data_IF_281418719561
#
_entry.id   IF_281418719561
#
_cell.length_a   1.000
_cell.length_b   1.000
_cell.length_c   1.000
_cell.angle_alpha   90.00
_cell.angle_beta   90.00
_cell.angle_gamma   90.00
#
_symmetry.space_group_name_H-M   'P 1'
#
loop_
_entity.id
_entity.type
_entity.pdbx_description
1 polymer ?
#
# COMPACT_ATOMS: atom_id res chain seq x y z
N UNK A 1 12.39 -5.69 25.31
CA UNK A 1 12.18 -6.51 24.41
C UNK A 1 12.70 -8.21 24.94
N UNK A 2 11.86 -8.94 25.36
CA UNK A 2 12.13 -10.15 25.34
C UNK A 2 12.23 -11.03 24.33
N UNK A 3 13.44 -11.81 23.80
CA UNK A 3 13.52 -12.62 22.91
C UNK A 3 13.01 -14.18 23.49
N UNK A 4 12.16 -14.62 22.23
CA UNK A 4 11.54 -15.89 22.91
C UNK A 4 12.50 -16.52 21.68
N UNK A 5 12.62 -18.21 22.10
CA UNK A 5 13.58 -18.66 21.08
C UNK A 5 12.14 -19.37 20.83
N UNK A 6 11.51 -20.22 19.52
CA UNK A 6 10.94 -21.27 19.71
C UNK A 6 11.60 -22.21 18.09
N UNK A 7 11.25 -23.52 18.46
CA UNK A 7 11.71 -24.75 17.78
C UNK A 7 10.59 -25.35 16.94
N UNK A 8 10.50 -25.78 15.91
CA UNK A 8 9.96 -26.50 14.83
C UNK A 8 10.48 -27.90 14.72
N UNK A 9 10.09 -28.73 14.69
CA UNK A 9 10.27 -30.30 14.12
C UNK A 9 9.05 -30.16 13.11
N UNK A 10 9.97 -31.03 11.65
CA UNK A 10 9.76 -31.53 10.41
C UNK A 10 8.51 -31.91 10.76
N UNK A 11 8.34 -33.17 11.04
CA UNK A 11 7.30 -33.97 11.31
C UNK A 11 6.09 -33.57 11.92
N UNK A 12 6.04 -33.17 12.84
CA UNK A 12 5.37 -32.02 14.02
C UNK A 12 4.53 -30.98 12.82
N UNK A 13 5.35 -30.20 12.29
CA UNK A 13 4.57 -29.65 11.46
C UNK A 13 4.22 -29.97 10.38
N UNK A 14 4.44 -30.68 9.66
CA UNK A 14 3.73 -31.39 8.44
C UNK A 14 2.38 -31.97 8.80
N UNK A 15 2.47 -32.87 10.12
CA UNK A 15 1.53 -33.03 10.28
C UNK A 15 0.02 -31.58 11.06
N UNK A 16 0.88 -30.82 11.58
CA UNK A 16 -0.23 -29.66 11.60
C UNK A 16 -0.70 -28.79 10.78
N UNK A 17 0.52 -28.74 9.82
CA UNK A 17 0.40 -27.83 8.37
C UNK A 17 -1.13 -28.83 7.43
N UNK A 18 -0.95 -30.15 7.54
CA UNK A 18 -2.13 -30.85 6.95
C UNK A 18 -3.21 -31.22 7.64
N UNK A 19 -3.36 -30.56 9.30
CA UNK A 19 -4.38 -30.73 10.02
C UNK A 19 -5.55 -29.35 10.22
N UNK A 20 -4.77 -28.40 10.13
CA UNK A 20 -5.32 -26.71 10.15
C UNK A 20 -4.63 -25.73 9.04
N UNK A 21 -5.50 -24.91 8.33
CA UNK A 21 -5.04 -24.09 8.12
C UNK A 21 -3.96 -23.33 8.33
N UNK A 22 -3.13 -22.89 7.24
CA UNK A 22 -1.55 -22.01 7.74
C UNK A 22 -2.16 -20.57 8.45
N UNK A 23 -3.15 -19.99 7.98
CA UNK A 23 -3.55 -18.81 8.80
C UNK A 23 -4.16 -18.95 10.34
N UNK A 24 -4.66 -19.64 10.72
CA UNK A 24 -5.03 -20.35 12.09
C UNK A 24 -3.81 -21.18 12.84
N UNK A 25 -2.82 -21.85 11.87
CA UNK A 25 -1.56 -22.30 12.51
C UNK A 25 -0.36 -21.48 12.62
N UNK A 26 -0.33 -20.06 11.94
CA UNK A 26 0.49 -19.35 12.45
C UNK A 26 0.42 -18.30 13.20
N UNK A 27 -0.86 -18.12 13.77
CA UNK A 27 -1.60 -17.20 14.87
C UNK A 27 -0.88 -18.10 16.14
N UNK A 28 -1.24 -19.18 16.37
CA UNK A 28 -0.77 -20.15 17.22
C UNK A 28 0.79 -20.06 17.76
N UNK A 29 1.33 -19.97 16.56
CA UNK A 29 2.90 -20.24 16.62
C UNK A 29 3.32 -18.15 17.04
N UNK A 30 2.22 -16.96 17.08
CA UNK A 30 2.51 -15.79 17.24
C UNK A 30 3.48 -15.53 16.21
N UNK A 31 3.26 -16.00 14.58
CA UNK A 31 3.98 -15.78 13.13
C UNK A 31 3.08 -15.26 12.19
N UNK A 32 3.52 -14.42 11.35
CA UNK A 32 2.91 -14.56 10.14
C UNK A 32 2.93 -15.77 9.23
N UNK A 33 1.51 -16.30 8.50
CA UNK A 33 1.50 -17.10 7.62
C UNK A 33 2.64 -17.23 6.50
N UNK A 34 3.10 -16.23 5.90
CA UNK A 34 4.20 -16.28 5.09
C UNK A 34 5.32 -16.55 5.80
N UNK A 35 5.81 -16.07 7.19
CA UNK A 35 6.92 -16.72 8.43
C UNK A 35 7.15 -17.97 8.30
N UNK A 36 5.47 -18.76 8.20
CA UNK A 36 5.26 -19.82 8.59
C UNK A 36 5.96 -20.67 7.47
N UNK A 37 5.41 -20.38 6.50
CA UNK A 37 5.61 -20.49 4.92
C UNK A 37 7.04 -20.61 4.74
N UNK A 38 7.92 -19.98 5.39
CA UNK A 38 9.11 -20.06 4.91
C UNK A 38 9.90 -20.96 5.57
N UNK A 39 9.57 -21.26 7.14
CA UNK A 39 10.13 -22.46 7.79
C UNK A 39 9.49 -23.54 7.41
N UNK A 40 8.80 -23.65 6.46
CA UNK A 40 8.29 -25.30 5.87
C UNK A 40 9.22 -25.37 4.94
N UNK A 41 9.37 -24.34 3.92
CA UNK A 41 10.33 -24.15 3.08
C UNK A 41 12.14 -25.18 3.27
N UNK A 42 12.22 -24.15 4.49
CA UNK A 42 13.02 -24.39 4.83
C UNK A 42 13.34 -25.95 5.96
N UNK A 43 12.24 -26.64 5.97
CA UNK A 43 12.34 -28.35 6.49
C UNK A 43 11.98 -29.00 5.40
N UNK A 44 11.83 -28.71 3.83
CA UNK A 44 11.51 -29.57 2.99
C UNK A 44 10.09 -29.82 3.09
N UNK A 45 9.22 -29.56 4.03
CA UNK A 45 7.68 -29.94 4.70
C UNK A 45 6.57 -29.14 3.15
N UNK A 46 6.52 -30.21 2.19
CA UNK A 46 5.15 -29.99 1.73
C UNK A 46 4.30 -29.21 2.02
N UNK A 47 3.60 -28.38 1.45
CA UNK A 47 2.65 -27.49 2.39
C UNK A 47 0.93 -28.10 1.20
N UNK A 48 -0.24 -27.93 1.65
CA UNK A 48 -0.98 -27.95 1.00
C UNK A 48 -1.16 -26.69 -0.24
N UNK A 49 -1.94 -27.08 -1.73
CA UNK A 49 -1.75 -26.10 -2.43
C UNK A 49 -2.82 -24.96 -2.35
N UNK A 50 -2.92 -24.20 -2.57
CA UNK A 50 -4.03 -22.93 -2.68
C UNK A 50 -5.57 -23.62 -3.07
N UNK A 51 -6.44 -23.31 -2.15
CA UNK A 51 -7.75 -23.95 -2.30
C UNK A 51 -7.98 -25.37 -1.86
N UNK A 52 -7.12 -25.97 -1.35
CA UNK A 52 -7.21 -27.07 -0.71
C UNK A 52 -8.11 -27.49 0.28
N UNK A 53 -8.23 -26.84 1.27
CA UNK A 53 -9.20 -26.61 2.52
C UNK A 53 -10.41 -26.04 2.19
N UNK A 54 -10.49 -25.47 1.19
CA UNK A 54 -11.80 -25.02 0.36
C UNK A 54 -12.68 -26.15 -0.76
N UNK A 55 -11.40 -27.12 -1.17
CA UNK A 55 -12.00 -28.52 -1.56
C UNK A 55 -12.31 -29.70 -0.84
N UNK A 56 -11.46 -29.57 0.45
CA UNK A 56 -11.96 -30.35 1.27
C UNK A 56 -13.11 -30.54 2.24
N UNK A 57 -13.87 -29.16 2.21
CA UNK A 57 -14.91 -28.77 2.69
C UNK A 57 -15.95 -29.03 1.78
N UNK A 58 -15.88 -29.28 0.40
CA UNK A 58 -16.44 -30.15 -1.09
C UNK A 58 -16.15 -31.56 -1.30
N UNK A 59 -15.34 -32.28 -0.26
CA UNK A 59 -15.13 -33.46 -0.62
C UNK A 59 -14.54 -33.80 -1.86
N UNK A 60 -13.39 -32.90 -2.49
CA UNK A 60 -12.88 -32.88 -3.52
C UNK A 60 -11.41 -32.64 -3.54
N UNK A 61 -10.93 -32.52 -1.99
CA UNK A 61 -9.52 -32.35 -1.77
C UNK A 61 -8.51 -33.75 -2.34
N UNK A 62 -7.52 -33.18 -3.40
CA UNK A 62 -6.36 -34.21 -3.60
C UNK A 62 -6.19 -35.08 -2.13
N UNK A 63 -5.51 -36.15 -2.57
CA UNK A 63 -4.85 -36.98 -1.43
C UNK A 63 -3.85 -36.10 -1.10
N UNK A 64 -3.33 -36.64 0.37
CA UNK A 64 -2.50 -36.26 1.59
C UNK A 64 -0.88 -36.77 1.00
N UNK A 65 -0.08 -35.94 0.70
CA UNK A 65 1.26 -36.72 -0.12
C UNK A 65 1.79 -37.30 1.22
N UNK A 66 2.68 -38.17 1.34
CA UNK A 66 3.70 -38.96 2.27
C UNK A 66 4.65 -37.67 2.32
N UNK A 67 5.19 -37.95 3.81
CA UNK A 67 6.31 -37.05 3.86
C UNK A 67 7.48 -37.49 3.18
N UNK A 68 8.03 -36.64 2.33
CA UNK A 68 9.30 -36.83 1.63
C UNK A 68 10.75 -37.68 2.57
N UNK A 69 11.53 -38.09 2.06
CA UNK A 69 13.58 -37.79 2.72
C UNK A 69 13.39 -37.01 2.49
N UNK A 70 14.21 -36.06 3.51
CA UNK A 70 15.21 -34.86 3.55
C UNK A 70 16.55 -34.41 3.94
N UNK A 71 17.39 -34.31 3.49
CA UNK A 71 18.49 -33.95 3.66
C UNK A 71 18.87 -32.70 4.76
N UNK A 72 17.41 -31.70 4.76
CA UNK A 72 18.16 -31.17 5.84
C UNK A 72 17.49 -31.19 7.22
N UNK A 73 18.22 -30.45 8.11
CA UNK A 73 17.78 -30.36 9.85
C UNK A 73 16.44 -30.73 10.17
N UNK A 74 15.96 -31.81 10.59
CA UNK A 74 14.72 -32.00 11.13
C UNK A 74 14.29 -30.81 12.18
N UNK A 75 14.93 -29.93 12.45
CA UNK A 75 14.45 -29.14 13.91
C UNK A 75 14.95 -27.37 12.83
N UNK A 76 13.75 -26.84 12.97
CA UNK A 76 14.55 -24.99 12.62
C UNK A 76 14.56 -24.67 14.22
N UNK A 77 14.96 -23.63 14.05
CA UNK A 77 14.83 -22.63 15.43
C UNK A 77 14.99 -21.27 15.11
N UNK A 78 13.74 -20.45 15.62
CA UNK A 78 13.73 -19.00 15.27
C UNK A 78 13.42 -18.41 16.46
N UNK A 79 14.50 -17.15 16.84
CA UNK A 79 14.00 -16.16 17.39
C UNK A 79 13.03 -15.11 17.27
N UNK A 80 12.15 -14.76 17.86
CA UNK A 80 10.91 -14.05 17.94
C UNK A 80 11.16 -12.79 18.66
N UNK A 81 11.43 -11.63 18.51
CA UNK A 81 11.06 -10.88 19.51
C UNK A 81 9.53 -10.41 19.09
N UNK A 82 9.60 -10.67 20.53
CA UNK A 82 7.74 -10.83 20.86
C UNK A 82 7.84 -9.35 21.88
N UNK A 83 7.12 -8.14 21.24
CA UNK A 83 6.36 -6.80 21.95
C UNK A 83 5.60 -7.28 22.83
N UNK A 84 5.97 -7.48 24.09
CA UNK A 84 4.77 -7.87 25.23
C UNK A 84 3.48 -7.50 25.17
N UNK A 85 2.04 -7.90 24.76
CA UNK A 85 1.03 -6.73 24.70
C UNK A 85 0.65 -5.94 25.87
N UNK A 86 0.78 -4.67 25.94
CA UNK A 86 0.66 -3.63 27.38
C UNK A 86 -1.26 -3.87 27.43
N UNK A 87 -1.43 -4.31 28.58
CA UNK A 87 -3.21 -4.39 28.54
C UNK A 87 -3.45 -2.96 28.93
N UNK A 88 -2.70 -2.20 29.50
CA UNK A 88 -2.82 -0.72 29.70
C UNK A 88 -2.81 -0.08 28.55
N UNK A 89 -2.62 -0.45 27.73
CA UNK A 89 -2.25 0.51 26.27
C UNK A 89 -3.31 0.01 25.10
N UNK A 90 -3.81 -1.37 25.11
CA UNK A 90 -4.64 -2.02 24.53
C UNK A 90 -5.95 -0.97 24.78
N UNK A 91 -6.52 -1.55 26.50
CA UNK A 91 -7.78 -0.45 26.92
C UNK A 91 -7.78 0.88 26.42
N UNK A 92 -6.45 1.72 26.52
CA UNK A 92 -6.32 3.04 26.41
C UNK A 92 -7.04 3.17 24.87
N UNK A 93 -6.39 2.12 23.96
CA UNK A 93 -6.55 2.13 22.74
C UNK A 93 -8.62 1.81 22.09
N UNK A 94 -8.87 1.22 22.95
CA UNK A 94 -10.58 0.72 22.98
C UNK A 94 -11.09 1.84 23.47
N UNK A 95 -10.86 2.22 24.92
CA UNK A 95 -10.94 3.73 25.13
C UNK A 95 -11.40 4.93 24.56
N UNK A 96 -10.34 5.31 23.45
CA UNK A 96 -10.26 6.61 22.83
C UNK A 96 -10.85 6.03 21.15
N UNK A 97 -11.11 4.87 21.10
CA UNK A 97 -12.35 4.21 20.14
C UNK A 97 -13.56 4.51 19.98
N UNK A 98 -14.31 4.37 21.25
CA UNK A 98 -15.11 4.34 22.09
C UNK A 98 -15.79 5.88 22.20
N UNK A 99 -15.02 6.55 22.78
CA UNK A 99 -14.96 7.85 23.11
C UNK A 99 -15.16 8.54 21.28
N UNK A 100 -14.36 8.26 20.79
CA UNK A 100 -14.86 8.49 18.96
C UNK A 100 -16.05 8.49 18.26
N UNK A 101 -16.63 7.06 18.65
CA UNK A 101 -17.70 7.06 18.59
C UNK A 101 -18.95 6.86 18.86
N UNK A 102 -18.85 7.59 20.62
CA UNK A 102 -19.66 8.28 21.36
C UNK A 102 -20.22 9.79 21.00
N UNK A 103 -19.04 10.49 20.13
CA UNK A 103 -19.30 12.14 20.34
C UNK A 103 -20.13 12.30 18.37
N UNK A 104 -21.02 12.59 18.81
CA UNK A 104 -21.87 13.07 17.37
C UNK A 104 -21.44 14.47 16.81
N UNK A 105 -20.59 15.20 18.10
CA UNK A 105 -20.43 16.45 17.14
C UNK A 105 -19.02 16.39 16.27
N UNK A 106 -18.39 15.15 16.45
CA UNK A 106 -17.63 14.99 15.39
C UNK A 106 -18.20 14.12 13.84
N UNK A 107 -19.45 13.63 14.15
CA UNK A 107 -20.17 13.64 13.17
C UNK A 107 -20.42 14.90 12.07
N UNK A 108 -20.73 15.87 12.74
CA UNK A 108 -21.22 17.46 12.54
C UNK A 108 -20.42 18.53 12.17
N UNK A 109 -18.81 18.24 12.69
CA UNK A 109 -17.89 18.37 12.15
C UNK A 109 -17.34 17.71 10.24
N UNK A 110 -17.59 16.63 10.23
CA UNK A 110 -18.09 16.29 8.89
C UNK A 110 -19.07 16.25 7.93
N UNK A 111 -20.15 17.38 7.86
CA UNK A 111 -20.48 18.48 6.90
C UNK A 111 -19.54 19.04 6.43
N UNK A 112 -19.64 18.49 5.06
CA UNK A 112 -18.57 19.35 3.70
C UNK A 112 -19.50 20.76 3.65
N UNK A 113 -18.86 21.83 4.03
CA UNK A 113 -20.08 22.94 3.83
C UNK A 113 -20.37 22.90 2.66
N UNK A 114 -21.39 22.66 2.00
CA UNK A 114 -22.35 22.64 0.48
C UNK A 114 -21.88 23.38 -0.82
N UNK A 115 -20.91 24.35 0.12
CA UNK A 115 -20.05 25.69 -0.91
C UNK A 115 -18.96 25.48 0.18
N UNK A 116 -18.15 24.08 -1.07
CA UNK A 116 -16.61 24.89 -1.20
C UNK A 116 -16.45 26.29 -1.71
N UNK A 117 -15.91 27.39 -0.83
CA UNK A 117 -16.04 28.24 -1.04
C UNK A 117 -15.53 28.36 -2.69
N UNK A 118 -15.71 29.29 -3.79
CA UNK A 118 -15.50 29.24 -5.29
C UNK A 118 -13.95 30.07 -5.34
N UNK A 119 -13.27 30.26 -4.40
CA UNK A 119 -12.11 30.71 -4.43
C UNK A 119 -11.30 29.18 -4.42
N UNK A 120 -10.42 28.90 -5.22
CA UNK A 120 -9.31 27.76 -4.88
C UNK A 120 -8.33 28.36 -4.10
N UNK A 121 -8.06 27.31 -3.20
CA UNK A 121 -6.82 27.97 -2.11
C UNK A 121 -5.63 28.18 -3.17
N UNK A 122 -4.50 29.03 -2.21
CA UNK A 122 -3.42 29.50 -3.42
C UNK A 122 -2.51 28.49 -3.43
N UNK A 123 -2.13 27.55 -2.33
CA UNK A 123 -1.33 26.26 -2.20
C UNK A 123 -1.77 25.41 -3.17
N UNK A 124 -3.54 25.54 -3.53
CA UNK A 124 -3.83 24.42 -4.63
C UNK A 124 -3.24 24.56 -6.27
N UNK A 125 -3.13 25.63 -6.68
CA UNK A 125 -2.76 26.65 -7.97
C UNK A 125 -1.56 25.57 -8.43
N UNK A 126 -0.46 25.64 -7.73
CA UNK A 126 0.51 24.85 -8.44
C UNK A 126 0.26 23.51 -9.09
N UNK A 127 0.19 23.06 -8.23
CA UNK A 127 -0.50 21.03 -8.61
C UNK A 127 -1.33 20.68 -9.08
N UNK A 128 -2.66 21.45 -9.12
CA UNK A 128 -3.92 21.97 -10.26
C UNK A 128 -3.68 21.98 -11.51
N UNK A 129 -2.25 23.00 -11.69
CA UNK A 129 -1.94 23.64 -12.85
C UNK A 129 -1.07 22.39 -13.69
N UNK A 130 -0.44 22.57 -13.12
CA UNK A 130 0.79 20.90 -13.24
C UNK A 130 -0.28 20.06 -13.56
N UNK A 131 -1.57 19.24 -12.94
CA UNK A 131 -1.52 18.33 -13.14
C UNK A 131 -2.34 18.67 -14.59
N UNK A 132 -2.85 19.68 -14.83
CA UNK A 132 -3.88 19.82 -16.14
C UNK A 132 -2.92 19.90 -17.42
N UNK A 133 -1.84 20.38 -17.40
CA UNK A 133 -0.79 20.56 -18.20
C UNK A 133 -0.15 19.33 -18.52
N UNK A 134 0.09 18.38 -17.41
CA UNK A 134 1.03 16.83 -17.79
C UNK A 134 0.54 16.21 -18.82
N UNK A 135 1.02 15.39 -19.57
CA UNK A 135 0.35 14.84 -20.96
C UNK A 135 0.81 13.20 -20.29
N UNK A 136 -0.13 12.66 -20.69
CA UNK A 136 -0.39 11.27 -20.01
C UNK A 136 0.72 10.53 -20.95
N UNK A 137 1.46 9.48 -20.16
CA UNK A 137 2.83 8.72 -20.47
C UNK A 137 2.20 7.20 -20.54
N UNK A 138 1.96 6.41 -20.90
CA UNK A 138 1.36 5.02 -21.22
C UNK A 138 0.13 5.21 -20.71
N UNK A 139 -0.47 5.82 -20.97
CA UNK A 139 -2.36 6.24 -20.41
C UNK A 139 -2.44 6.42 -18.88
N UNK A 140 -1.24 6.98 -18.46
CA UNK A 140 -1.05 7.75 -17.04
C UNK A 140 -0.33 9.04 -16.78
N UNK A 141 -0.81 9.83 -16.37
CA UNK A 141 -0.50 11.34 -15.66
C UNK A 141 0.00 11.09 -14.49
N UNK A 142 1.81 11.31 -14.31
CA UNK A 142 2.08 11.02 -13.30
C UNK A 142 2.94 12.28 -12.81
N UNK A 143 2.49 13.26 -11.67
CA UNK A 143 3.09 14.11 -10.84
C UNK A 143 3.91 13.42 -9.78
N UNK A 144 5.20 13.46 -9.66
CA UNK A 144 5.81 12.88 -8.10
C UNK A 144 6.92 13.49 -7.75
N UNK A 145 6.92 14.48 -6.89
CA UNK A 145 8.14 14.81 -5.94
C UNK A 145 8.10 16.46 -6.82
N UNK A 146 7.10 17.21 -7.14
CA UNK A 146 7.56 18.49 -8.34
C UNK A 146 6.51 19.20 -6.89
N UNK A 147 5.68 19.06 -6.31
CA UNK A 147 4.69 19.44 -5.28
C UNK A 147 3.95 18.53 -3.90
N UNK A 148 3.86 19.12 -3.02
CA UNK A 148 3.49 18.19 -1.89
C UNK A 148 2.03 17.28 -2.06
N UNK A 149 1.91 17.23 -3.60
CA UNK A 149 0.84 16.30 -4.11
C UNK A 149 1.40 15.27 -5.21
N UNK A 150 1.61 14.03 -4.51
CA UNK A 150 1.57 12.80 -5.53
C UNK A 150 0.73 12.13 -6.43
N UNK A 151 0.46 12.46 -7.38
CA UNK A 151 -0.87 12.10 -8.25
C UNK A 151 -0.54 11.03 -9.23
N UNK A 152 -0.84 10.01 -9.96
CA UNK A 152 -1.02 9.20 -10.79
C UNK A 152 -2.04 8.71 -11.12
N UNK A 153 -3.02 8.69 -12.22
CA UNK A 153 -4.50 8.94 -12.51
C UNK A 153 -4.13 8.93 -14.12
N UNK A 154 -5.64 8.19 -14.72
CA UNK A 154 -5.53 8.34 -16.07
C UNK A 154 -6.07 9.69 -16.47
N UNK A 155 -6.28 10.28 -17.73
CA UNK A 155 -6.76 11.45 -18.61
C UNK A 155 -8.18 11.79 -17.64
N UNK A 156 -8.77 10.74 -17.74
CA UNK A 156 -10.45 10.84 -17.48
C UNK A 156 -10.75 11.22 -16.06
N UNK A 157 -9.51 10.80 -15.17
CA UNK A 157 -9.98 11.14 -13.31
C UNK A 157 -8.70 12.39 -12.62
N UNK A 158 -8.41 13.21 -14.09
CA UNK A 158 -7.77 14.68 -13.40
C UNK A 158 -8.44 15.80 -13.11
N UNK A 159 -9.91 15.71 -13.24
CA UNK A 159 -11.06 16.34 -13.09
C UNK A 159 -11.65 16.48 -10.92
N UNK A 160 -11.86 15.25 -10.83
CA UNK A 160 -11.55 14.34 -9.54
C UNK A 160 -10.49 14.29 -8.82
N UNK A 161 -8.73 13.99 -9.29
CA UNK A 161 -7.86 14.36 -8.57
C UNK A 161 -7.53 15.68 -8.23
N UNK A 162 -8.27 16.89 -8.98
CA UNK A 162 -8.27 18.53 -8.71
C UNK A 162 -8.65 19.15 -7.42
N UNK A 163 -10.24 17.86 -7.44
CA UNK A 163 -10.87 18.20 -7.16
C UNK A 163 -10.81 17.86 -5.24
N UNK A 164 -10.25 16.48 -5.09
CA UNK A 164 -9.26 15.86 -4.20
C UNK A 164 -8.56 16.77 -3.60
N UNK A 165 -6.98 17.38 -4.29
CA UNK A 165 -6.31 17.84 -4.01
C UNK A 165 -6.81 19.13 -3.40
N UNK A 166 -8.00 20.08 -3.49
CA UNK A 166 -8.55 21.40 -3.00
C UNK A 166 -8.94 20.41 -1.97
N UNK A 167 -10.21 20.23 -1.63
CA UNK A 167 -11.01 19.46 -0.42
C UNK A 167 -9.93 19.19 0.67
N UNK A 168 -8.77 18.16 0.14
CA UNK A 168 -7.99 18.56 1.12
C UNK A 168 -7.03 19.26 1.42
N UNK A 169 -6.97 20.02 0.64
CA UNK A 169 -5.95 21.07 1.14
C UNK A 169 -6.87 22.70 2.20
N UNK A 170 -7.87 22.51 1.97
CA UNK A 170 -9.28 23.16 2.59
C UNK A 170 -9.32 22.39 4.02
N UNK A 171 -9.20 21.34 4.06
CA UNK A 171 -9.44 20.73 5.47
C UNK A 171 -8.00 20.60 6.03
N UNK A 172 -7.16 20.13 5.80
CA UNK A 172 -5.63 20.52 6.42
C UNK A 172 -5.06 21.61 7.15
N UNK A 173 -5.73 22.88 6.05
CA UNK A 173 -5.50 24.30 6.88
C UNK A 173 -6.55 24.86 7.70
N UNK A 174 -7.45 24.39 7.77
CA UNK A 174 -8.55 24.36 8.66
C UNK A 174 -7.93 23.64 10.24
N UNK A 175 -7.04 22.59 10.02
CA UNK A 175 -6.48 21.79 10.63
C UNK A 175 -4.63 22.72 11.52
N UNK A 176 -5.10 23.75 10.89
CA UNK A 176 -3.71 24.46 11.24
C UNK A 176 -2.43 24.08 10.11
N UNK A 177 -2.41 23.68 9.20
CA UNK A 177 -1.21 22.91 8.62
C UNK A 177 -0.46 23.82 7.42
N UNK A 178 0.44 24.16 7.33
CA UNK A 178 1.56 24.98 5.98
C UNK A 178 2.00 24.37 4.97
N UNK A 179 2.37 24.81 4.06
CA UNK A 179 2.84 24.05 2.66
C UNK A 179 3.96 24.66 2.70
N UNK A 180 4.62 23.78 2.56
CA UNK A 180 6.76 24.06 2.04
C UNK A 180 6.32 23.17 0.92
N UNK A 181 6.22 24.48 -0.55
CA UNK A 181 6.56 24.64 -2.03
C UNK A 181 7.81 25.16 -2.36
N UNK A 182 8.41 25.54 -1.69
CA UNK A 182 10.01 26.39 -2.13
C UNK A 182 11.15 25.51 -2.39
N UNK A 183 10.78 23.71 -2.38
CA UNK A 183 11.92 23.45 -2.71
C UNK A 183 12.05 22.57 -3.97
N UNK A 184 13.33 22.25 -4.46
CA UNK A 184 13.36 22.19 -5.66
C UNK A 184 12.43 20.46 -6.16
N UNK A 185 12.68 20.69 -7.48
CA UNK A 185 11.69 19.54 -7.62
C UNK A 185 12.68 18.17 -7.90
N UNK A 186 11.96 16.80 -7.09
CA UNK A 186 12.77 15.73 -7.25
C UNK A 186 13.05 15.13 -8.90
N UNK A 187 14.31 14.56 -8.81
CA UNK A 187 14.96 13.87 -10.11
C UNK A 187 13.90 12.95 -10.55
N UNK A 188 13.53 12.96 -11.63
CA UNK A 188 12.73 11.40 -12.35
C UNK A 188 13.38 10.70 -12.04
N UNK A 189 13.16 9.38 -11.44
CA UNK A 189 13.44 8.07 -11.11
C UNK A 189 12.44 6.99 -10.00
N UNK A 190 12.74 5.69 -10.32
CA UNK A 190 12.14 4.73 -10.12
C UNK A 190 11.84 4.36 -8.68
N UNK A 191 10.16 4.89 -7.59
CA UNK A 191 10.32 4.72 -6.12
C UNK A 191 10.40 3.88 -5.65
N UNK A 192 10.91 2.98 -6.26
CA UNK A 192 11.98 2.11 -5.36
C UNK A 192 13.24 2.39 -4.34
N UNK A 193 13.62 3.35 -4.26
CA UNK A 193 15.36 4.02 -3.92
C UNK A 193 14.51 5.22 -2.72
N UNK A 194 13.50 5.67 -2.71
CA UNK A 194 13.61 6.73 -2.01
C UNK A 194 13.55 6.30 -0.48
N UNK A 195 14.15 5.69 0.37
CA UNK A 195 14.73 5.54 1.40
C UNK A 195 15.96 6.33 1.63
N UNK A 196 15.75 7.59 1.67
CA UNK A 196 16.84 8.64 2.09
C UNK A 196 16.88 9.88 1.80
N UNK A 197 15.70 10.51 1.36
CA UNK A 197 15.77 11.66 0.84
C UNK A 197 14.57 12.44 1.72
N UNK A 198 14.56 12.16 3.05
CA UNK A 198 13.96 13.47 4.03
C UNK A 198 14.39 14.53 4.37
N UNK A 199 13.46 15.27 3.40
CA UNK A 199 14.05 16.82 4.04
C UNK A 199 13.73 17.52 2.71
N UNK A 200 14.07 17.11 1.74
CA UNK A 200 14.33 18.00 -0.08
C UNK A 200 12.94 18.15 -0.72
N UNK A 201 12.23 17.47 -0.14
CA UNK A 201 10.80 17.81 -0.96
C UNK A 201 9.63 18.41 -0.54
N UNK A 202 9.30 19.11 -1.80
CA UNK A 202 7.27 19.65 -1.14
C UNK A 202 7.12 19.19 -0.75
N UNK A 203 6.26 19.49 0.67
CA UNK A 203 5.09 18.98 1.67
C UNK A 203 4.45 19.83 2.56
N UNK A 204 3.49 19.04 3.12
CA UNK A 204 2.25 19.74 4.41
C UNK A 204 2.99 19.45 5.65
N UNK A 205 3.08 20.83 6.49
CA UNK A 205 3.49 20.66 7.82
C UNK A 205 2.39 20.56 8.50
N UNK A 206 2.34 19.26 9.67
CA UNK A 206 1.21 19.65 10.95
C UNK A 206 1.96 19.07 11.69
N UNK A 207 1.91 19.66 13.04
CA UNK A 207 2.49 19.18 14.53
C UNK A 207 3.80 18.63 14.29
N UNK A 208 4.46 19.70 13.51
CA UNK A 208 5.97 19.97 13.36
C UNK A 208 6.39 18.30 12.44
N UNK A 209 5.71 17.67 11.75
CA UNK A 209 5.94 16.68 10.93
C UNK A 209 5.68 16.92 9.53
N UNK A 210 6.58 16.25 8.77
CA UNK A 210 6.58 16.06 7.30
C UNK A 210 5.25 15.43 6.57
N UNK A 211 4.33 15.29 5.89
CA UNK A 211 3.93 14.88 5.14
C UNK A 211 3.85 15.23 3.83
N UNK A 212 2.80 14.07 2.62
CA UNK A 212 3.01 14.27 1.26
C UNK A 212 1.26 13.84 1.36
N UNK A 213 0.51 14.42 0.35
CA UNK A 213 -0.62 13.85 -0.07
C UNK A 213 -0.15 12.78 -1.88
N UNK A 214 -0.67 11.91 -1.69
CA UNK A 214 -0.65 10.46 -2.43
C UNK A 214 -2.01 10.49 -3.31
N UNK A 215 -2.07 10.51 -4.60
CA UNK A 215 -3.55 9.93 -4.91
C UNK A 215 -2.72 9.29 -6.21
N UNK A 216 -3.61 7.83 -5.81
CA UNK A 216 -3.33 6.86 -7.51
C UNK A 216 -4.48 6.42 -7.80
N UNK A 217 -5.10 6.45 -8.92
CA UNK A 217 -5.37 5.40 -9.43
C UNK A 217 -5.20 4.07 -9.60
N UNK A 218 -5.75 3.11 -9.32
CA UNK A 218 -6.06 1.78 -9.52
C UNK A 218 -5.88 1.42 -11.18
N UNK A 219 -4.99 1.39 -11.70
CA UNK A 219 -4.37 0.72 -12.97
C UNK A 219 -3.84 -0.09 -12.96
N UNK A 220 -4.54 -1.02 -14.07
CA UNK A 220 -4.64 -2.35 -15.02
C UNK A 220 -3.08 -1.93 -15.34
N UNK A 221 -2.48 -2.67 -15.45
CA UNK A 221 -0.99 -2.61 -16.35
C UNK A 221 -1.04 -4.25 -17.30
N UNK A 222 -1.59 -3.89 -19.05
CA UNK A 222 -0.96 -4.38 -20.04
C UNK A 222 0.03 -4.30 -20.58
N UNK A 223 0.90 -5.78 -20.73
CA UNK A 223 1.98 -6.01 -21.51
C UNK A 223 1.74 -5.11 -23.03
N UNK A 224 2.94 -4.31 -23.27
CA UNK A 224 2.29 -3.88 -24.83
C UNK A 224 3.37 -4.91 -25.84
N UNK A 225 2.87 -5.57 -26.52
CA UNK A 225 3.42 -6.43 -27.45
C UNK A 225 4.67 -5.86 -28.31
N UNK A 226 6.09 -6.71 -27.87
CA UNK A 226 6.62 -6.26 -28.65
C UNK A 226 6.73 -6.45 -30.74
N UNK A 227 7.27 -5.31 -31.05
CA UNK A 227 6.82 -5.38 -32.40
C UNK A 227 7.76 -6.43 -33.21
N UNK A 228 6.89 -7.39 -34.22
CA UNK A 228 7.83 -8.29 -34.85
C UNK A 228 9.26 -8.08 -35.35
N UNK A 229 9.30 -6.55 -35.68
CA UNK A 229 10.53 -6.66 -36.39
C UNK A 229 11.40 -6.36 -34.96
N UNK A 230 11.36 -5.73 -33.75
CA UNK A 230 12.14 -5.82 -33.16
C UNK A 230 12.31 -7.05 -32.11
N UNK A 231 11.25 -8.07 -32.09
CA UNK A 231 11.48 -9.39 -31.61
C UNK A 231 12.17 -10.04 -32.40
N UNK A 232 12.67 -9.86 -33.83
CA UNK A 232 13.38 -10.65 -34.92
C UNK A 232 14.82 -10.04 -34.57
N UNK A 233 14.79 -8.46 -34.29
CA UNK A 233 16.31 -8.07 -33.93
C UNK A 233 17.20 -8.63 -32.56
N UNK A 234 16.43 -8.66 -31.75
CA UNK A 234 16.94 -9.24 -30.98
C UNK A 234 16.87 -10.67 -30.91
N UNK A 235 16.38 -11.44 -31.57
CA UNK A 235 16.57 -12.74 -31.62
C UNK A 235 17.84 -12.85 -32.33
N UNK A 236 18.68 -11.80 -32.73
CA UNK A 236 19.94 -12.27 -34.00
C UNK A 236 21.02 -11.10 -33.47
N UNK A 237 20.74 -10.69 -32.18
CA UNK A 237 22.21 -9.98 -31.14
C UNK A 237 22.24 -10.85 -30.18
N UNK A 238 23.40 -11.18 -29.74
CA UNK A 238 24.17 -11.45 -28.44
C UNK A 238 23.46 -11.29 -27.47
N UNK A 239 23.57 -11.92 -26.11
CA UNK A 239 22.66 -11.26 -25.45
C UNK A 239 22.94 -10.09 -24.38
N UNK A 240 23.55 -9.22 -24.76
CA UNK A 240 23.54 -7.77 -24.07
C UNK A 240 22.69 -7.71 -22.87
N UNK A 241 23.25 -7.62 -21.94
CA UNK A 241 22.53 -7.41 -20.97
C UNK A 241 21.09 -6.37 -20.97
N UNK A 242 20.92 -5.59 -21.67
CA UNK A 242 20.15 -4.47 -22.26
C UNK A 242 18.98 -5.24 -22.80
N UNK A 243 18.53 -6.26 -22.15
CA UNK A 243 17.42 -6.99 -22.74
C UNK A 243 16.06 -5.74 -22.24
N UNK A 244 15.84 -5.01 -23.49
CA UNK A 244 14.71 -4.30 -23.79
C UNK A 244 13.69 -4.10 -22.41
N UNK A 245 13.40 -3.01 -21.67
CA UNK A 245 12.69 -3.15 -20.57
C UNK A 245 11.28 -3.15 -21.14
N UNK A 246 10.27 -3.72 -20.46
CA UNK A 246 9.29 -4.49 -21.06
C UNK A 246 8.37 -3.24 -20.71
N UNK A 247 7.95 -2.92 -21.97
CA UNK A 247 6.90 -1.30 -21.54
C UNK A 247 5.26 -1.73 -21.55
N UNK A 248 4.81 -1.07 -20.54
CA UNK A 248 3.36 -0.90 -19.95
C UNK A 248 2.38 -0.49 -20.63
N UNK A 249 1.10 -0.74 -21.14
CA UNK A 249 0.51 0.29 -21.26
C UNK A 249 -0.80 0.04 -19.88
N UNK A 250 -1.17 1.31 -19.10
CA UNK A 250 -1.91 1.86 -18.72
C UNK A 250 -3.20 1.63 -18.61
N UNK A 251 -4.07 0.48 -18.53
CA UNK A 251 -5.85 0.98 -18.68
C UNK A 251 -6.46 1.77 -17.29
N UNK A 252 -7.18 2.43 -17.33
CA UNK A 252 -7.52 3.53 -16.45
C UNK A 252 -9.29 2.31 -15.86
N UNK A 253 -9.12 2.50 -14.47
CA UNK A 253 -10.39 1.23 -13.27
C UNK A 253 -11.20 2.78 -13.11
N UNK A 254 -10.97 3.87 -13.11
CA UNK A 254 -11.63 4.99 -12.38
C UNK A 254 -11.86 5.03 -10.94
N UNK A 255 -10.91 3.97 -10.36
CA UNK A 255 -10.82 3.83 -8.79
C UNK A 255 -9.51 4.14 -8.55
N UNK A 256 -10.16 5.94 -7.36
CA UNK A 256 -9.12 6.49 -6.63
C UNK A 256 -8.87 5.84 -4.98
N UNK A 257 -7.49 6.13 -4.99
CA UNK A 257 -7.14 5.72 -3.80
C UNK A 257 -6.20 7.27 -3.24
N UNK A 258 -6.72 7.45 -1.94
CA UNK A 258 -5.96 8.72 -1.11
C UNK A 258 -5.27 8.21 0.04
N UNK A 259 -4.13 8.50 0.07
CA UNK A 259 -3.12 8.32 1.45
C UNK A 259 -2.45 9.77 1.61
N UNK A 260 -1.92 9.63 3.16
CA UNK A 260 -1.05 10.71 3.32
C UNK A 260 -0.09 9.68 4.09
N UNK A 261 1.24 10.10 3.38
CA UNK A 261 2.21 9.84 3.89
C UNK A 261 3.53 10.50 4.39
N UNK A 262 4.20 10.20 5.25
CA UNK A 262 5.29 11.18 6.05
C UNK A 262 6.27 10.40 5.07
N UNK A 263 7.14 12.01 4.76
CA UNK A 263 8.00 12.01 4.32
C UNK A 263 9.65 11.79 4.09
N UNK A 264 9.88 11.02 5.76
CA UNK A 264 10.68 10.37 6.21
C UNK A 264 11.10 8.85 6.10
N UNK A 265 9.69 8.04 5.89
CA UNK A 265 9.75 6.72 6.13
C UNK A 265 9.18 6.46 5.08
N UNK A 266 8.35 7.15 4.54
CA UNK A 266 7.18 6.26 3.37
C UNK A 266 6.19 5.92 3.87
N UNK A 267 6.00 6.07 5.37
CA UNK A 267 5.02 5.27 6.41
C UNK A 267 3.46 5.63 5.85
N UNK A 268 2.51 5.08 5.51
CA UNK A 268 0.99 5.56 5.05
C UNK A 268 0.16 5.72 6.49
N UNK A 269 -0.14 7.25 6.78
CA UNK A 269 -0.60 7.23 8.23
C UNK A 269 -1.92 6.70 8.34
N UNK A 270 -2.94 7.29 6.64
CA UNK A 270 -4.16 7.16 6.37
C UNK A 270 -4.05 6.80 4.97
N UNK A 271 -5.16 6.07 4.79
CA UNK A 271 -5.47 5.47 3.49
C UNK A 271 -7.42 5.72 3.46
N UNK A 272 -7.81 6.01 1.89
CA UNK A 272 -9.05 5.62 1.76
C UNK A 272 -9.02 5.69 -0.31
N UNK A 273 -9.70 4.30 -0.29
CA UNK A 273 -10.21 4.11 -1.48
C UNK A 273 -11.73 4.08 -2.19
N UNK A 274 -11.83 3.84 -3.02
CA UNK A 274 -12.90 3.94 -3.86
C UNK A 274 -13.57 2.36 -3.98
N UNK A 275 -14.40 2.47 -2.99
CA UNK A 275 -15.67 0.98 -2.96
C UNK A 275 -16.56 1.05 -4.04
N UNK A 276 -16.93 -0.04 -4.25
CA UNK A 276 -18.54 -0.30 -4.66
C UNK A 276 -19.63 0.41 -4.67
N UNK A 277 -19.19 0.85 -2.85
CA UNK A 277 -20.43 1.41 -2.37
C UNK A 277 -20.42 3.43 -2.36
N UNK A 278 -18.92 3.68 -2.26
CA UNK A 278 -18.76 4.60 -1.51
C UNK A 278 -17.46 5.29 -2.46
N UNK A 279 -17.60 6.77 -2.76
CA UNK A 279 -16.43 7.47 -3.38
C UNK A 279 -15.29 7.75 -1.99
N UNK A 280 -14.42 8.19 -2.62
CA UNK A 280 -13.13 8.82 -1.83
C UNK A 280 -13.30 10.40 -1.15
N UNK A 281 -14.22 11.23 -2.30
CA UNK A 281 -14.37 12.23 -2.15
C UNK A 281 -15.12 12.42 -0.83
N UNK A 282 -16.52 11.45 -0.60
CA UNK A 282 -17.28 11.28 0.15
C UNK A 282 -16.74 10.95 2.16
N UNK A 283 -15.55 10.00 1.71
CA UNK A 283 -14.57 10.22 3.20
C UNK A 283 -13.08 11.33 3.92
N UNK A 284 -13.30 12.03 2.45
CA UNK A 284 -12.44 12.87 3.30
C UNK A 284 -12.54 13.43 4.60
N UNK A 285 -13.44 14.13 4.63
CA UNK A 285 -13.45 15.08 6.26
C UNK A 285 -13.03 13.51 7.30
N UNK A 286 -13.09 12.04 6.58
CA UNK A 286 -12.78 11.14 7.67
C UNK A 286 -11.55 11.10 8.33
N UNK A 287 -10.36 11.50 7.08
CA UNK A 287 -9.24 11.24 6.78
C UNK A 287 -8.15 12.76 7.42
N UNK A 288 -9.13 13.65 7.64
CA UNK A 288 -8.22 15.09 8.34
C UNK A 288 -8.46 15.08 10.01
N UNK A 289 -9.27 14.54 10.11
CA UNK A 289 -9.70 13.98 11.69
C UNK A 289 -9.14 13.01 12.78
#
# INVERSE_FOLDING_TARGET
MTSKQMSFDREALFEAVWKEPMTKLAKRYSISDVGLRKICVALEVPVPPRGYWAKLAHGKAPARPVLPPSGVSPRYTRTCSTMEDDPALEQRVAQERARKESNPESESAARIPEKVSRKPHLETLTPVKQLRRSKAVNGAITLYGTTWADVTVSPSEVHRACLLIELFAHAVVAAGATFVETRAALPPGPSRTTRGRSGERNCIMLHAQEYVLRIREYLTQELIPRSPRRKAQSAQSEPDFEAATPQYRFLPTGRLRLSVVTTISGYEHQKIEDTSSSQVEARLPALVN
#
